data_IF_204843057833
#
_entry.id   IF_204843057833
#
_cell.length_a   1.000
_cell.length_b   1.000
_cell.length_c   1.000
_cell.angle_alpha   90.00
_cell.angle_beta   90.00
_cell.angle_gamma   90.00
#
_symmetry.space_group_name_H-M   'P 1'
#
loop_
_entity.id
_entity.type
_entity.pdbx_description
1 polymer ?
#
# COMPACT_ATOMS: atom_id res chain seq x y z
N UNK A 1 36.99 44.16 -35.76
CA UNK A 1 35.80 44.95 -34.74
C UNK A 1 34.59 44.03 -35.13
N UNK A 2 34.47 43.09 -35.98
CA UNK A 2 33.28 42.67 -36.33
C UNK A 2 33.68 41.65 -34.93
N UNK A 3 34.55 40.95 -34.40
CA UNK A 3 34.91 39.67 -33.63
C UNK A 3 34.50 39.75 -31.94
N UNK A 4 34.50 41.19 -31.88
CA UNK A 4 34.83 41.65 -30.30
C UNK A 4 32.65 41.39 -29.95
N UNK A 5 31.76 41.61 -31.04
CA UNK A 5 30.53 41.58 -30.73
C UNK A 5 30.41 39.71 -31.06
N UNK A 6 30.86 39.31 -31.69
CA UNK A 6 30.41 37.24 -31.81
C UNK A 6 30.54 36.76 -30.69
N UNK A 7 31.83 37.04 -29.82
CA UNK A 7 32.40 36.71 -28.49
C UNK A 7 31.63 37.13 -27.95
N UNK A 8 31.37 38.04 -27.31
CA UNK A 8 30.05 38.90 -26.71
C UNK A 8 28.88 37.77 -26.45
N UNK A 9 28.44 37.85 -28.08
CA UNK A 9 26.77 36.57 -27.69
C UNK A 9 27.33 35.48 -27.80
N UNK A 10 28.31 35.04 -27.65
CA UNK A 10 29.10 33.45 -27.79
C UNK A 10 28.90 33.76 -26.23
N UNK A 11 29.39 34.60 -25.68
CA UNK A 11 29.53 34.33 -24.24
C UNK A 11 28.46 34.44 -23.19
N UNK A 12 27.40 35.21 -23.56
CA UNK A 12 26.05 35.35 -23.06
C UNK A 12 24.98 34.60 -23.44
N UNK A 13 25.32 33.37 -24.74
CA UNK A 13 24.85 32.31 -24.48
C UNK A 13 25.05 31.24 -24.11
N UNK A 14 26.32 31.10 -24.00
CA UNK A 14 27.23 30.08 -23.07
C UNK A 14 26.71 30.13 -21.72
N UNK A 15 26.37 31.52 -21.14
CA UNK A 15 25.94 31.91 -20.08
C UNK A 15 24.67 31.75 -19.35
N UNK A 16 23.72 31.80 -20.22
CA UNK A 16 22.50 31.59 -20.05
C UNK A 16 21.98 29.81 -20.11
N UNK A 17 22.45 29.29 -21.03
CA UNK A 17 22.86 28.01 -21.00
C UNK A 17 23.00 27.39 -20.02
N UNK A 18 24.24 27.96 -19.29
CA UNK A 18 24.77 27.35 -18.10
C UNK A 18 23.59 27.53 -16.92
N UNK A 19 23.28 28.90 -16.95
CA UNK A 19 22.16 29.12 -15.71
C UNK A 19 20.55 28.63 -16.40
N UNK A 20 20.15 27.93 -17.29
CA UNK A 20 18.88 27.07 -17.36
C UNK A 20 19.48 26.16 -16.78
N UNK A 21 20.97 25.40 -17.31
CA UNK A 21 21.15 24.10 -16.80
C UNK A 21 21.39 23.98 -14.60
N UNK A 22 21.87 24.78 -14.05
CA UNK A 22 21.93 25.13 -12.91
C UNK A 22 20.29 25.28 -12.41
N UNK A 23 19.59 26.21 -12.52
CA UNK A 23 18.25 26.46 -12.36
C UNK A 23 17.77 24.79 -12.76
N UNK A 24 17.48 24.14 -14.17
CA UNK A 24 17.14 22.51 -13.73
C UNK A 24 17.60 21.65 -12.90
N UNK A 25 18.80 21.51 -12.38
CA UNK A 25 19.22 21.08 -11.61
C UNK A 25 19.00 20.96 -10.01
N UNK A 26 18.96 22.39 -9.89
CA UNK A 26 18.53 22.69 -8.73
C UNK A 26 17.11 22.96 -8.43
N UNK A 27 16.17 23.09 -9.07
CA UNK A 27 14.76 22.69 -9.12
C UNK A 27 14.39 21.03 -8.69
N UNK A 28 15.23 20.21 -9.39
CA UNK A 28 15.10 19.02 -9.23
C UNK A 28 15.61 18.31 -8.30
N UNK A 29 17.12 18.76 -7.68
CA UNK A 29 17.60 18.37 -6.60
C UNK A 29 16.48 18.79 -5.21
N UNK A 30 15.85 20.48 -5.41
CA UNK A 30 15.29 20.77 -4.17
C UNK A 30 13.74 19.66 -4.20
N UNK A 31 13.36 19.59 -5.61
CA UNK A 31 12.00 18.07 -5.47
C UNK A 31 12.21 17.26 -4.84
N UNK A 32 13.87 16.55 -5.72
CA UNK A 32 13.77 15.35 -4.71
C UNK A 32 14.12 15.52 -3.59
N UNK A 33 14.81 17.02 -2.67
CA UNK A 33 15.31 16.86 -1.22
C UNK A 33 13.88 17.27 -0.53
N UNK A 34 13.00 17.88 -0.89
CA UNK A 34 11.76 17.84 -0.76
C UNK A 34 10.21 16.60 -0.36
N UNK A 35 10.40 16.12 -1.85
CA UNK A 35 9.88 14.77 -1.84
C UNK A 35 10.34 14.02 -1.11
N UNK A 36 11.44 13.39 -1.01
CA UNK A 36 12.03 12.31 -0.24
C UNK A 36 11.63 12.14 1.37
N UNK A 37 12.01 13.21 2.39
CA UNK A 37 11.55 13.45 3.56
C UNK A 37 10.03 12.93 3.65
N UNK A 38 9.17 14.08 3.12
CA UNK A 38 7.59 13.71 2.38
C UNK A 38 7.19 12.24 2.31
N UNK A 39 7.51 11.88 1.26
CA UNK A 39 7.87 9.94 0.72
C UNK A 39 7.52 9.16 1.92
N UNK A 40 8.78 9.77 2.48
CA UNK A 40 9.32 8.67 4.06
C UNK A 40 8.20 8.98 4.80
N UNK A 41 7.87 10.39 5.42
CA UNK A 41 7.06 10.51 6.63
C UNK A 41 5.44 9.92 6.25
N UNK A 42 4.96 10.06 4.92
CA UNK A 42 3.70 9.18 4.47
C UNK A 42 4.40 8.12 4.63
N UNK A 43 4.75 7.03 3.95
CA UNK A 43 5.71 6.10 4.47
C UNK A 43 5.22 5.66 5.75
N UNK A 44 5.74 6.23 6.93
CA UNK A 44 5.49 6.45 8.58
C UNK A 44 4.13 6.60 8.86
N UNK A 45 3.24 7.84 8.42
CA UNK A 45 2.39 7.48 8.42
C UNK A 45 1.08 6.52 7.83
N UNK A 46 1.75 6.37 6.76
CA UNK A 46 1.19 5.32 6.32
C UNK A 46 1.98 3.84 6.12
N UNK A 47 2.07 3.30 7.34
CA UNK A 47 3.03 2.08 8.10
C UNK A 47 1.87 0.83 8.58
N UNK A 48 0.60 1.23 7.02
CA UNK A 48 -0.04 0.35 7.48
C UNK A 48 -0.74 -0.22 6.28
N UNK A 49 0.58 0.36 5.13
CA UNK A 49 0.42 -0.63 3.99
C UNK A 49 1.39 -1.98 3.84
N UNK A 50 1.24 -2.65 5.09
CA UNK A 50 1.89 -4.31 4.59
C UNK A 50 1.30 -4.38 3.26
N UNK A 51 2.91 -5.02 2.38
CA UNK A 51 2.12 -5.15 1.29
C UNK A 51 0.75 -5.73 0.73
N UNK A 52 0.02 -5.68 -0.11
CA UNK A 52 -1.08 -6.01 -0.25
C UNK A 52 -1.02 -7.20 -0.61
N UNK A 53 0.20 -7.86 -0.96
CA UNK A 53 0.34 -9.25 -0.90
C UNK A 53 0.73 -9.95 0.18
N UNK A 54 1.55 -9.38 1.28
CA UNK A 54 1.76 -9.83 2.45
C UNK A 54 0.85 -9.95 3.41
N UNK A 55 -0.44 -9.31 3.31
CA UNK A 55 -1.30 -9.56 3.95
C UNK A 55 -2.30 -11.03 3.69
N UNK A 56 -1.69 -11.68 2.46
CA UNK A 56 -2.83 -13.02 1.94
C UNK A 56 -1.70 -14.07 2.86
N UNK A 57 -2.87 -15.04 3.76
CA UNK A 57 -2.68 -16.23 4.63
C UNK A 57 -2.32 -15.14 6.25
N UNK A 58 -2.88 -14.58 6.15
CA UNK A 58 -2.48 -13.55 7.53
C UNK A 58 -3.95 -13.61 7.95
N UNK A 59 -4.33 -13.83 9.63
CA UNK A 59 -5.32 -13.75 10.22
C UNK A 59 -5.99 -12.27 10.55
N UNK A 60 -7.03 -12.19 10.17
CA UNK A 60 -7.64 -10.92 10.63
C UNK A 60 -8.83 -11.11 11.62
N UNK A 61 -9.27 -10.07 12.39
CA UNK A 61 -10.32 -10.00 13.08
C UNK A 61 -11.71 -9.07 12.38
N UNK A 62 -12.50 -9.60 12.26
CA UNK A 62 -13.81 -9.16 11.65
C UNK A 62 -14.35 -7.54 12.68
N UNK A 63 -14.55 -6.41 12.63
CA UNK A 63 -15.08 -5.33 13.15
C UNK A 63 -16.45 -5.12 12.87
N UNK A 64 -17.07 -5.09 11.48
CA UNK A 64 -18.13 -4.73 11.46
C UNK A 64 -19.09 -6.02 12.13
N UNK A 65 -20.71 -5.73 12.06
CA UNK A 65 -21.58 -7.01 12.12
C UNK A 65 -21.63 -8.03 11.78
N UNK A 66 -21.39 -7.88 10.52
CA UNK A 66 -21.58 -8.66 9.41
C UNK A 66 -20.62 -8.41 8.24
N UNK A 67 -20.15 -9.61 7.61
CA UNK A 67 -19.26 -9.19 5.92
C UNK A 67 -19.98 -10.05 4.96
N UNK A 68 -20.04 -9.77 4.04
CA UNK A 68 -20.83 -10.12 2.78
C UNK A 68 -20.36 -9.40 1.28
N UNK A 69 -20.97 -9.49 0.33
CA UNK A 69 -20.34 -9.42 -0.98
C UNK A 69 -19.99 -7.94 -1.34
N UNK A 70 -20.88 -6.62 -0.13
CA UNK A 70 -20.56 -5.40 -0.87
C UNK A 70 -20.26 -4.61 0.56
N UNK A 71 -20.09 -5.76 1.49
CA UNK A 71 -19.59 -4.67 2.77
C UNK A 71 -18.66 -5.48 3.89
N UNK A 72 -17.79 -5.26 5.05
CA UNK A 72 -17.55 -5.95 5.78
C UNK A 72 -16.03 -5.02 6.04
N UNK A 73 -15.30 -4.85 7.33
CA UNK A 73 -14.10 -4.59 7.80
C UNK A 73 -13.56 -5.64 8.51
N UNK A 74 -12.74 -5.53 8.42
CA UNK A 74 -11.67 -6.45 9.33
C UNK A 74 -10.59 -5.54 9.92
N UNK A 75 -9.79 -6.08 10.95
CA UNK A 75 -8.87 -5.89 11.51
C UNK A 75 -7.31 -6.84 11.43
N UNK A 76 -6.58 -6.50 11.08
CA UNK A 76 -5.24 -7.21 10.43
C UNK A 76 -4.07 -6.86 11.59
N UNK A 77 -3.47 -7.64 12.46
CA UNK A 77 -2.07 -7.08 13.60
C UNK A 77 -1.12 -7.37 12.81
N UNK A 78 -0.20 -6.58 12.58
CA UNK A 78 1.37 -7.21 11.95
C UNK A 78 2.27 -7.17 13.26
N UNK A 79 2.91 -8.41 12.45
CA UNK A 79 4.37 -9.07 13.48
C UNK A 79 5.00 -7.73 14.58
N UNK A 80 4.99 -6.77 14.15
CA UNK A 80 5.55 -5.35 14.80
C UNK A 80 4.77 -4.84 15.96
N UNK A 81 3.98 -5.57 16.03
CA UNK A 81 2.16 -4.91 16.99
C UNK A 81 1.39 -4.11 16.36
N UNK A 82 1.56 -3.56 15.22
CA UNK A 82 0.50 -2.71 14.75
C UNK A 82 -0.52 -2.97 14.01
N UNK A 83 -1.37 -2.62 13.75
CA UNK A 83 -2.87 -3.01 13.44
C UNK A 83 -3.50 -2.14 12.43
N UNK A 84 -4.73 -3.10 11.21
CA UNK A 84 -4.60 -1.96 10.36
C UNK A 84 -6.07 -1.95 9.62
N UNK A 85 -6.72 -1.50 10.03
CA UNK A 85 -8.19 -1.91 9.34
C UNK A 85 -8.32 -1.95 7.65
N UNK A 86 -8.61 -3.00 7.31
CA UNK A 86 -9.21 -3.33 5.99
C UNK A 86 -10.83 -3.29 5.26
N UNK A 87 -10.69 -3.22 4.60
CA UNK A 87 -11.98 -3.86 3.84
C UNK A 87 -12.24 -5.35 3.04
N UNK A 88 -13.19 -5.99 3.73
CA UNK A 88 -12.89 -7.33 3.28
C UNK A 88 -14.75 -7.55 3.00
N UNK A 89 -14.42 -8.58 1.86
CA UNK A 89 -15.46 -9.37 1.62
C UNK A 89 -15.94 -10.61 1.54
N UNK A 90 -16.87 -11.03 1.06
CA UNK A 90 -16.92 -12.88 1.14
C UNK A 90 -18.39 -12.90 0.08
N UNK A 91 -18.33 -14.23 -1.09
CA UNK A 91 -19.71 -13.79 -1.80
C UNK A 91 -20.66 -13.75 -1.50
N UNK A 92 -20.94 -14.65 0.14
CA UNK A 92 -22.68 -14.92 0.62
C UNK A 92 -22.09 -14.33 1.89
N UNK A 93 -23.82 -13.93 2.45
CA UNK A 93 -23.73 -13.55 3.94
C UNK A 93 -23.42 -14.42 5.08
N UNK A 94 -22.38 -14.89 5.50
CA UNK A 94 -22.01 -15.93 6.18
C UNK A 94 -22.17 -15.40 7.47
N UNK A 95 -22.80 -16.38 8.17
CA UNK A 95 -22.75 -15.90 9.58
C UNK A 95 -21.71 -15.85 10.67
N UNK A 96 -20.84 -16.86 10.39
CA UNK A 96 -19.36 -17.21 11.31
C UNK A 96 -18.80 -15.65 10.87
N UNK A 97 -18.79 -14.97 9.90
CA UNK A 97 -18.22 -13.65 9.65
C UNK A 97 -18.74 -12.37 10.57
N UNK A 98 -19.05 -12.42 12.15
CA UNK A 98 -19.42 -11.22 12.97
C UNK A 98 -18.28 -10.99 13.53
N UNK A 99 -18.60 -9.71 14.18
CA UNK A 99 -17.80 -8.54 14.71
C UNK A 99 -17.08 -9.52 15.93
N UNK A 100 -15.58 -9.51 16.20
CA UNK A 100 -15.15 -10.01 17.49
C UNK A 100 -14.51 -11.73 16.29
N UNK A 101 -14.63 -11.93 15.28
CA UNK A 101 -14.96 -13.58 14.39
C UNK A 101 -13.15 -13.28 14.04
N UNK A 102 -12.69 -14.64 13.54
CA UNK A 102 -11.25 -14.71 13.60
C UNK A 102 -11.57 -14.84 11.60
N UNK A 103 -11.25 -14.59 10.64
CA UNK A 103 -10.88 -14.95 9.49
C UNK A 103 -9.46 -14.84 8.99
N UNK A 104 -9.26 -15.58 7.64
CA UNK A 104 -8.07 -15.73 6.69
C UNK A 104 -8.40 -14.95 5.70
N UNK A 105 -7.18 -14.15 5.20
CA UNK A 105 -7.29 -13.74 3.88
C UNK A 105 -7.04 -14.02 3.03
N UNK A 106 -7.46 -15.03 2.05
CA UNK A 106 -6.83 -15.73 1.11
C UNK A 106 -6.94 -14.87 -0.43
N UNK A 107 -7.55 -14.08 -0.87
CA UNK A 107 -7.15 -13.32 -2.14
C UNK A 107 -7.10 -11.60 -2.16
N UNK A 108 -6.75 -11.08 -2.95
CA UNK A 108 -6.89 -10.07 -3.03
C UNK A 108 -7.27 -9.18 -4.69
N UNK A 109 -8.52 -8.82 -4.20
CA UNK A 109 -9.13 -7.64 -5.72
C UNK A 109 -8.06 -6.40 -5.76
N UNK A 110 -7.35 -6.39 -7.10
CA UNK A 110 -7.03 -4.53 -7.41
C UNK A 110 -7.74 -3.88 -7.74
N UNK A 111 -8.64 -4.54 -8.49
CA UNK A 111 -9.32 -3.58 -9.06
C UNK A 111 -10.65 -2.97 -8.38
N UNK A 112 -11.02 -3.60 -6.80
CA UNK A 112 -11.58 -2.92 -6.18
C UNK A 112 -11.12 -2.81 -4.71
N UNK A 113 -9.71 -2.75 -4.69
CA UNK A 113 -8.94 -2.51 -3.65
C UNK A 113 -9.84 -3.22 -2.27
N UNK A 114 -10.13 -4.57 -1.87
CA UNK A 114 -10.60 -5.33 -1.24
C UNK A 114 -9.98 -6.47 -1.04
N UNK A 115 -10.13 -7.33 0.14
CA UNK A 115 -9.48 -8.26 0.29
C UNK A 115 -10.74 -9.61 0.51
N UNK A 116 -10.67 -11.01 0.23
CA UNK A 116 -11.44 -11.54 0.11
C UNK A 116 -11.16 -12.46 1.66
N UNK A 117 -12.09 -12.62 2.01
CA UNK A 117 -11.88 -13.90 3.83
C UNK A 117 -12.82 -14.73 3.87
N UNK A 118 -11.95 -15.66 4.47
CA UNK A 118 -12.75 -16.76 4.50
C UNK A 118 -12.74 -17.29 6.27
N UNK A 119 -13.99 -17.52 6.84
CA UNK A 119 -13.90 -17.73 8.63
C UNK A 119 -13.28 -18.94 8.75
N UNK A 120 -12.42 -18.51 9.92
CA UNK A 120 -11.31 -19.31 10.72
C UNK A 120 -11.71 -20.78 11.10
N UNK A 121 -12.93 -20.96 11.68
CA UNK A 121 -13.36 -21.86 12.34
C UNK A 121 -14.41 -22.87 11.16
N UNK A 122 -14.07 -22.46 9.91
CA UNK A 122 -14.50 -23.17 8.83
C UNK A 122 -13.51 -23.97 8.90
N UNK A 123 -11.98 -23.62 8.88
CA UNK A 123 -10.93 -24.04 8.16
C UNK A 123 -10.47 -25.33 9.29
N UNK A 124 -10.57 -25.05 10.51
CA UNK A 124 -10.80 -25.93 11.92
C UNK A 124 -11.32 -26.78 11.86
N UNK A 125 -12.94 -27.14 11.27
CA UNK A 125 -13.65 -28.00 11.18
C UNK A 125 -13.60 -28.81 9.59
N UNK A 126 -12.90 -28.24 8.67
CA UNK A 126 -12.44 -29.20 7.84
C UNK A 126 -10.89 -29.75 7.80
N UNK A 127 -10.03 -29.56 8.42
CA UNK A 127 -8.87 -30.07 9.57
C UNK A 127 -9.51 -31.35 9.94
N UNK A 128 -10.73 -31.07 10.98
CA UNK A 128 -10.74 -32.23 11.85
C UNK A 128 -11.60 -33.31 11.37
N UNK A 129 -11.87 -33.55 9.73
CA UNK A 129 -12.06 -34.50 9.24
C UNK A 129 -10.79 -35.23 8.73
N UNK A 130 -9.74 -34.91 8.58
CA UNK A 130 -8.78 -35.56 8.18
C UNK A 130 -7.90 -36.27 9.17
N UNK A 131 -7.90 -37.38 9.01
CA UNK A 131 -7.59 -38.30 10.39
C UNK A 131 -6.07 -38.75 9.69
N UNK A 132 -4.99 -38.06 10.40
CA UNK A 132 -4.23 -38.28 10.29
C UNK A 132 -3.59 -39.75 9.87
N UNK A 133 -3.19 -40.15 8.31
CA UNK A 133 -3.23 -41.23 7.64
C UNK A 133 -1.62 -41.74 8.63
N UNK A 134 -2.15 -42.49 9.57
CA UNK A 134 -0.86 -43.59 9.88
C UNK A 134 -0.66 -44.67 9.12
#
# INVERSE_FOLDING_TARGET
MLDHVELDASFHVALAVVAVAVALVGTWLLVRLLLFPLRRLLRRRRGAATSRSELLGRLCVIRTGRVGPEFGQAEVRADDGSSVLVQVRHPENNPLLRAGSSAVIYSYDAAREIFWVSPLDFIRELDRDHPAVE
#
